data_IF_690475501943
#
_entry.id   IF_690475501943
#
_cell.length_a   1.000
_cell.length_b   1.000
_cell.length_c   1.000
_cell.angle_alpha   90.00
_cell.angle_beta   90.00
_cell.angle_gamma   90.00
#
_symmetry.space_group_name_H-M   'P 1'
#
loop_
_entity.id
_entity.type
_entity.pdbx_description
1 polymer ?
#
# COMPACT_ATOMS: atom_id res chain seq x y z
N UNK A 1 17.67 -34.25 -18.63
CA UNK A 1 18.11 -32.54 -18.39
C UNK A 1 17.21 -32.35 -17.47
N UNK A 2 16.91 -32.25 -16.15
CA UNK A 2 15.75 -31.93 -14.74
C UNK A 2 16.09 -30.69 -14.49
N UNK A 3 15.07 -30.27 -13.68
CA UNK A 3 14.95 -28.33 -13.32
C UNK A 3 15.90 -27.71 -12.37
N UNK A 4 17.22 -28.95 -11.87
CA UNK A 4 17.64 -29.40 -11.15
C UNK A 4 19.18 -29.09 -11.46
N UNK A 5 19.27 -28.83 -13.32
CA UNK A 5 20.80 -29.17 -14.05
C UNK A 5 20.48 -27.92 -15.08
N UNK A 6 19.44 -26.60 -14.08
CA UNK A 6 19.33 -25.17 -15.01
C UNK A 6 20.42 -24.33 -14.25
N UNK A 7 21.17 -23.40 -14.11
CA UNK A 7 22.09 -22.63 -13.51
C UNK A 7 21.21 -21.76 -12.98
N UNK A 8 21.38 -21.84 -11.82
CA UNK A 8 21.03 -21.25 -10.67
C UNK A 8 20.91 -19.48 -11.31
N UNK A 9 19.81 -18.54 -11.51
CA UNK A 9 19.67 -17.55 -11.91
C UNK A 9 20.10 -16.47 -10.75
N UNK A 10 20.71 -15.66 -11.03
CA UNK A 10 21.20 -14.80 -10.27
C UNK A 10 19.71 -14.19 -9.37
N UNK A 11 19.51 -14.17 -8.35
CA UNK A 11 18.24 -13.25 -7.49
C UNK A 11 18.33 -12.19 -7.95
N UNK A 12 18.20 -11.50 -8.66
CA UNK A 12 18.08 -9.91 -8.72
C UNK A 12 17.41 -9.42 -7.43
N UNK A 13 18.05 -8.73 -7.35
CA UNK A 13 17.39 -7.38 -5.64
C UNK A 13 17.30 -6.05 -7.34
N UNK A 14 15.54 -5.72 -6.69
CA UNK A 14 15.56 -4.43 -7.40
C UNK A 14 14.78 -3.64 -5.91
N UNK A 15 15.03 -2.11 -6.31
CA UNK A 15 14.32 -1.24 -5.12
C UNK A 15 12.95 -1.18 -5.98
N UNK A 16 11.71 -1.39 -4.95
CA UNK A 16 10.34 -0.92 -5.14
C UNK A 16 9.90 -0.56 -3.93
N UNK A 17 8.83 0.05 -4.11
CA UNK A 17 7.68 1.17 -3.07
C UNK A 17 6.68 -0.26 -3.40
N UNK A 18 6.07 -0.65 -2.03
CA UNK A 18 5.03 -1.17 -1.95
C UNK A 18 4.08 -0.53 -1.13
N UNK A 19 3.09 -0.69 -1.72
CA UNK A 19 1.65 0.04 -0.59
C UNK A 19 0.61 -1.43 -0.24
N UNK A 20 -0.06 -1.12 0.56
CA UNK A 20 -1.21 -2.06 1.20
C UNK A 20 -2.18 -1.17 1.62
N UNK A 21 -2.89 -1.17 0.74
CA UNK A 21 -4.12 -0.58 1.03
C UNK A 21 -5.41 -1.75 1.10
N UNK A 22 -6.09 -0.87 2.44
CA UNK A 22 -7.50 -1.83 3.28
C UNK A 22 -8.75 -1.18 3.54
N UNK A 23 -9.55 -1.67 3.76
CA UNK A 23 -11.05 -1.23 4.12
C UNK A 23 -11.13 -1.07 5.57
N UNK A 24 -11.30 -0.25 5.79
CA UNK A 24 -11.21 -0.54 8.08
C UNK A 24 -12.39 -1.00 7.95
N UNK A 25 -12.07 -2.32 9.26
CA UNK A 25 -13.67 -2.91 9.42
C UNK A 25 -14.50 -3.29 8.59
N UNK A 26 -14.23 -3.93 7.86
CA UNK A 26 -14.73 -4.35 6.58
C UNK A 26 -15.79 -5.54 6.87
N UNK A 27 -14.97 -6.70 7.82
CA UNK A 27 -15.35 -7.83 8.04
C UNK A 27 -16.94 -7.23 9.20
N UNK A 28 -16.72 -6.59 9.89
CA UNK A 28 -17.64 -6.13 10.91
C UNK A 28 -18.76 -5.48 9.99
N UNK A 29 -18.56 -4.99 9.03
CA UNK A 29 -19.60 -4.09 7.98
C UNK A 29 -20.58 -5.63 7.51
N UNK A 30 -19.89 -6.04 6.89
CA UNK A 30 -20.22 -7.45 6.33
C UNK A 30 -20.82 -8.40 6.93
N UNK A 31 -20.57 -8.09 8.54
CA UNK A 31 -21.41 -9.08 9.16
C UNK A 31 -22.90 -8.35 9.67
N UNK A 32 -23.29 -7.06 9.37
CA UNK A 32 -24.28 -6.14 10.38
C UNK A 32 -24.79 -5.55 9.02
N UNK A 33 -24.01 -5.72 7.93
CA UNK A 33 -25.24 -4.95 6.38
C UNK A 33 -25.58 -6.17 5.89
N UNK A 34 -24.90 -7.38 5.48
CA UNK A 34 -24.80 -8.34 4.78
C UNK A 34 -23.94 -8.04 3.59
N UNK A 35 -23.71 -9.00 2.85
CA UNK A 35 -22.96 -9.73 1.49
C UNK A 35 -23.38 -8.56 0.24
N UNK A 36 -24.40 -8.29 -0.03
CA UNK A 36 -24.59 -7.23 -1.14
C UNK A 36 -24.44 -5.97 -1.02
N UNK A 37 -24.36 -5.23 0.27
CA UNK A 37 -23.92 -4.16 0.97
C UNK A 37 -22.20 -4.06 0.69
N UNK A 38 -21.60 -5.57 1.14
CA UNK A 38 -20.26 -5.45 1.36
C UNK A 38 -19.87 -5.56 -0.11
N UNK A 39 -20.40 -6.16 -1.20
CA UNK A 39 -20.22 -6.21 -2.56
C UNK A 39 -19.88 -4.77 -3.22
N UNK A 40 -20.97 -4.19 -2.91
CA UNK A 40 -21.19 -2.69 -3.52
C UNK A 40 -19.95 -2.07 -3.22
N UNK A 41 -19.19 -1.62 -1.69
CA UNK A 41 -18.22 -1.18 -1.28
C UNK A 41 -17.09 -1.97 -1.66
N UNK A 42 -16.68 -3.37 -1.58
CA UNK A 42 -15.56 -3.54 -2.14
C UNK A 42 -15.48 -2.96 -4.11
N UNK A 43 -16.74 -3.29 -4.80
CA UNK A 43 -16.74 -2.74 -6.17
C UNK A 43 -16.46 -1.90 -6.23
N UNK A 44 -16.84 -0.57 -5.65
CA UNK A 44 -16.39 0.73 -5.92
C UNK A 44 -14.96 1.08 -5.58
N UNK A 45 -14.78 0.75 -3.92
CA UNK A 45 -13.28 0.58 -3.57
C UNK A 45 -12.20 -0.10 -4.83
N UNK A 46 -12.66 -0.96 -5.55
CA UNK A 46 -11.54 -1.72 -6.57
C UNK A 46 -11.93 -0.99 -8.16
N UNK A 47 -12.62 -0.25 -8.52
CA UNK A 47 -13.00 0.44 -9.36
C UNK A 47 -11.83 1.62 -9.09
N UNK A 48 -12.32 2.23 -7.98
CA UNK A 48 -11.18 3.43 -7.70
C UNK A 48 -9.38 3.16 -7.88
N UNK A 49 -9.23 2.10 -7.15
CA UNK A 49 -7.90 1.85 -7.14
C UNK A 49 -7.49 1.08 -8.57
N UNK A 50 -8.40 0.46 -9.44
CA UNK A 50 -7.87 0.15 -10.82
C UNK A 50 -7.91 1.96 -11.53
N UNK A 51 -8.99 2.54 -11.70
CA UNK A 51 -8.70 4.07 -12.25
C UNK A 51 -7.17 4.50 -12.18
N UNK A 52 -6.84 4.69 -11.05
CA UNK A 52 -5.74 5.50 -10.34
C UNK A 52 -5.06 4.82 -10.35
N UNK A 53 -4.48 3.69 -10.29
CA UNK A 53 -3.05 3.08 -10.49
C UNK A 53 -2.76 3.01 -12.35
N UNK A 54 -4.14 2.95 -13.18
CA UNK A 54 -3.79 2.93 -14.87
C UNK A 54 -3.10 4.47 -15.09
N UNK A 55 -3.62 5.62 -14.06
CA UNK A 55 -3.33 7.33 -14.56
C UNK A 55 -2.39 7.16 -14.13
N UNK A 56 -2.03 6.96 -13.03
CA UNK A 56 -0.39 6.88 -12.32
C UNK A 56 0.21 6.20 -12.87
N UNK A 57 0.41 5.03 -13.50
CA UNK A 57 1.57 3.94 -14.36
C UNK A 57 1.94 3.57 -13.09
N UNK A 58 0.91 2.53 -12.23
CA UNK A 58 1.43 2.22 -11.05
C UNK A 58 1.05 0.72 -11.36
N UNK A 59 1.69 -0.28 -10.58
CA UNK A 59 0.92 -1.46 -10.86
C UNK A 59 0.33 -1.94 -9.93
N UNK A 60 -0.77 -2.50 -9.68
CA UNK A 60 -1.85 -3.26 -8.81
C UNK A 60 -1.21 -4.90 -8.98
N UNK A 61 -0.80 -5.31 -7.67
CA UNK A 61 0.45 -6.16 -7.64
C UNK A 61 -0.99 -7.75 -7.62
N UNK A 62 -2.12 -7.58 -6.81
CA UNK A 62 -2.98 -8.94 -6.57
C UNK A 62 -3.88 -8.01 -5.52
N UNK A 63 -5.13 -8.46 -5.18
CA UNK A 63 -5.87 -8.52 -4.31
C UNK A 63 -5.92 -8.53 -3.17
N UNK A 64 -6.36 -8.98 -2.19
CA UNK A 64 -5.96 -8.87 -1.08
C UNK A 64 -7.74 -9.35 -0.07
N UNK A 65 -8.59 -9.78 -0.72
CA UNK A 65 -10.12 -9.78 -0.31
C UNK A 65 -10.71 -8.65 -0.46
N UNK A 66 -10.82 -8.05 0.68
CA UNK A 66 -11.07 -6.27 0.82
C UNK A 66 -9.90 -5.04 0.37
N UNK A 67 -8.73 -5.54 0.65
CA UNK A 67 -7.83 -4.79 0.31
C UNK A 67 -7.01 -5.05 -0.57
N UNK A 68 -5.93 -4.31 -1.02
CA UNK A 68 -4.82 -4.48 -2.44
C UNK A 68 -3.67 -3.96 -2.07
N UNK A 69 -2.70 -5.09 -2.68
CA UNK A 69 -1.41 -4.66 -3.06
C UNK A 69 -0.68 -3.61 -4.22
N UNK A 70 -0.35 -3.03 -3.70
CA UNK A 70 0.28 -1.86 -5.22
C UNK A 70 2.12 -1.82 -5.26
N UNK A 71 2.50 -1.94 -6.14
CA UNK A 71 3.98 -1.86 -6.47
C UNK A 71 4.54 -0.24 -7.47
N UNK A 72 5.28 0.09 -6.62
CA UNK A 72 5.51 1.24 -7.46
C UNK A 72 7.47 1.17 -8.12
N UNK A 73 7.94 1.46 -9.39
CA UNK A 73 9.25 1.92 -9.47
C UNK A 73 9.37 3.35 -8.86
N UNK A 74 8.73 4.15 -9.11
CA UNK A 74 9.03 5.28 -8.58
C UNK A 74 8.21 5.52 -7.23
N UNK A 75 8.93 6.49 -6.43
CA UNK A 75 7.80 6.22 -4.77
C UNK A 75 6.94 7.11 -5.15
N UNK A 76 6.95 8.55 -5.76
CA UNK A 76 6.09 9.63 -5.71
C UNK A 76 4.85 9.41 -6.81
N UNK A 77 4.86 8.54 -7.74
CA UNK A 77 3.84 7.96 -8.20
C UNK A 77 2.75 6.84 -7.73
N UNK A 78 3.72 6.22 -6.79
CA UNK A 78 2.83 5.25 -5.57
C UNK A 78 2.48 6.33 -4.26
N UNK A 79 2.79 7.23 -3.96
CA UNK A 79 2.38 7.69 -3.04
C UNK A 79 0.93 8.79 -2.94
N UNK A 80 1.22 9.21 -4.15
CA UNK A 80 0.00 10.01 -5.35
C UNK A 80 -1.04 9.32 -5.55
N UNK A 81 -0.55 8.30 -5.98
CA UNK A 81 -1.80 6.52 -6.30
C UNK A 81 -2.59 6.29 -4.84
N UNK A 82 -1.64 6.20 -4.13
CA UNK A 82 -2.41 5.75 -2.78
C UNK A 82 -3.03 7.20 -2.14
N UNK A 83 -2.82 8.41 -2.07
CA UNK A 83 -3.12 9.66 -1.38
C UNK A 83 -4.62 9.75 -2.36
N UNK A 84 -4.21 9.78 -3.69
CA UNK A 84 -6.22 9.81 -4.61
C UNK A 84 -6.67 9.09 -4.74
N UNK A 85 -6.30 7.54 -3.96
CA UNK A 85 -7.52 6.84 -3.92
C UNK A 85 -8.21 6.79 -2.38
N UNK A 86 -7.31 7.09 -1.47
CA UNK A 86 -7.92 7.42 -0.29
C UNK A 86 -8.98 8.48 -0.60
N UNK A 87 -8.93 9.96 -1.03
CA UNK A 87 -9.82 10.64 -1.18
C UNK A 87 -10.93 10.68 -1.99
N UNK A 88 -10.62 9.95 -3.56
CA UNK A 88 -11.82 9.43 -4.22
C UNK A 88 -12.91 8.20 -3.47
N UNK A 89 -12.26 7.78 -2.67
CA UNK A 89 -13.10 6.46 -1.87
C UNK A 89 -13.97 7.42 -0.53
N UNK A 90 -13.39 8.06 -0.10
CA UNK A 90 -13.98 9.34 0.63
C UNK A 90 -14.89 10.07 0.10
N UNK A 91 -14.78 10.87 -1.23
CA UNK A 91 -15.72 11.71 -2.15
C UNK A 91 -16.86 10.90 -2.54
N UNK A 92 -16.79 8.99 -2.93
CA UNK A 92 -17.44 8.58 -3.18
C UNK A 92 -18.57 7.93 -1.86
N UNK A 93 -18.26 8.68 -0.84
CA UNK A 93 -18.87 8.62 0.38
C UNK A 93 -19.16 7.09 1.03
N UNK A 94 -17.54 6.25 1.27
CA UNK A 94 -17.62 5.28 1.19
C UNK A 94 -18.30 4.60 2.34
N UNK A 95 -19.44 4.00 3.40
CA UNK A 95 -19.26 3.69 4.09
C UNK A 95 -18.32 3.26 5.46
N UNK A 96 -17.49 2.91 4.96
CA UNK A 96 -16.30 2.82 5.28
C UNK A 96 -14.64 3.00 4.78
N UNK A 97 -13.87 3.99 5.63
CA UNK A 97 -12.42 4.46 5.11
C UNK A 97 -11.33 4.11 5.12
N UNK A 98 -10.87 3.87 3.87
CA UNK A 98 -9.57 3.19 3.74
C UNK A 98 -8.58 3.47 4.56
N UNK A 99 -7.50 2.91 4.71
CA UNK A 99 -6.04 2.89 5.79
C UNK A 99 -4.88 2.21 4.77
N UNK A 100 -3.96 2.94 4.85
CA UNK A 100 -2.86 2.48 3.84
C UNK A 100 -1.37 2.19 4.42
N UNK A 101 -0.68 1.65 3.92
CA UNK A 101 1.04 1.44 4.82
C UNK A 101 1.97 1.49 3.54
N UNK A 102 3.05 2.22 3.44
CA UNK A 102 3.96 1.95 2.51
C UNK A 102 5.40 2.08 3.00
N UNK A 103 6.07 0.82 1.85
CA UNK A 103 7.67 0.78 2.66
C UNK A 103 8.01 1.30 1.31
N UNK A 104 9.38 1.43 0.97
CA UNK A 104 10.54 1.11 -0.05
C UNK A 104 11.95 0.96 0.01
N UNK A 105 12.22 -0.44 -0.46
CA UNK A 105 13.44 -1.00 -0.32
C UNK A 105 13.59 -2.14 -1.66
N UNK A 106 14.90 -2.57 -1.17
CA UNK A 106 14.87 -3.67 -2.05
C UNK A 106 14.44 -4.83 -1.95
N UNK A 107 14.48 -5.41 -2.94
CA UNK A 107 13.28 -6.91 -2.67
C UNK A 107 13.91 -8.15 -3.59
N UNK A 108 13.46 -9.04 -3.37
CA UNK A 108 13.87 -10.03 -4.81
C UNK A 108 12.74 -10.40 -5.19
N UNK A 109 12.86 -10.42 -6.99
CA UNK A 109 12.23 -10.65 -7.87
C UNK A 109 11.72 -12.13 -7.75
N UNK A 110 10.71 -12.52 -7.94
CA UNK A 110 10.55 -14.72 -7.65
C UNK A 110 10.00 -14.61 -9.33
N UNK A 111 9.96 -14.82 -10.34
CA UNK A 111 9.30 -15.51 -11.35
C UNK A 111 8.47 -14.34 -12.03
N UNK A 112 9.42 -13.39 -11.90
CA UNK A 112 8.88 -11.71 -12.62
C UNK A 112 8.08 -11.19 -12.10
N UNK A 113 7.32 -11.70 -11.17
CA UNK A 113 5.89 -10.12 -10.53
C UNK A 113 5.63 -10.84 -8.97
N UNK A 114 6.37 -11.86 -8.36
CA UNK A 114 6.30 -12.25 -6.93
C UNK A 114 7.83 -11.38 -6.61
N UNK A 115 7.41 -11.00 -5.43
CA UNK A 115 8.36 -9.78 -4.31
C UNK A 115 8.19 -10.52 -3.08
N UNK A 116 9.77 -10.94 -2.91
CA UNK A 116 10.14 -11.14 -1.22
C UNK A 116 10.68 -9.92 -0.80
N UNK A 117 10.48 -9.38 0.11
CA UNK A 117 11.75 -8.74 1.09
C UNK A 117 10.98 -7.83 1.87
N UNK A 118 12.03 -7.15 2.56
CA UNK A 118 11.47 -6.00 4.07
C UNK A 118 10.26 -4.97 3.91
N UNK A 119 10.64 -4.74 2.91
CA UNK A 119 9.70 -3.40 2.53
C UNK A 119 8.60 -3.93 2.04
N UNK A 120 8.12 -5.23 0.99
CA UNK A 120 6.63 -5.62 1.24
C UNK A 120 6.28 -6.07 2.88
N UNK A 121 7.06 -6.40 3.57
CA UNK A 121 6.72 -6.69 4.69
C UNK A 121 6.13 -5.99 5.75
N UNK A 122 6.88 -4.94 5.54
CA UNK A 122 6.69 -3.39 6.45
C UNK A 122 5.68 -2.61 5.79
N UNK A 123 5.28 -2.41 4.61
CA UNK A 123 4.10 -1.86 4.02
C UNK A 123 2.82 -2.57 4.48
N UNK A 124 2.78 -4.05 4.69
CA UNK A 124 1.58 -4.67 5.02
C UNK A 124 1.37 -4.57 6.78
N UNK A 125 2.55 -4.44 7.41
CA UNK A 125 2.26 -4.06 8.82
C UNK A 125 2.58 -3.14 9.02
N UNK A 126 2.40 -1.55 8.23
CA UNK A 126 1.95 -0.23 8.68
C UNK A 126 0.53 -0.07 8.12
N UNK A 127 0.27 -0.82 7.40
CA UNK A 127 -1.03 -0.78 6.81
C UNK A 127 -2.38 -1.56 7.95
N UNK A 128 -2.11 -2.69 8.39
CA UNK A 128 -1.88 -3.22 9.80
C UNK A 128 -2.53 -2.21 10.90
N UNK A 129 -1.83 -1.37 11.44
CA UNK A 129 -1.62 -0.33 12.31
C UNK A 129 -2.27 0.52 12.03
N UNK A 130 -2.13 0.60 10.53
CA UNK A 130 -2.41 2.63 10.34
C UNK A 130 -4.10 2.44 11.09
N UNK A 131 -4.76 3.28 11.20
CA UNK A 131 -6.01 4.00 11.51
C UNK A 131 -6.76 4.06 10.44
N UNK A 132 -8.78 4.04 10.10
CA UNK A 132 -9.12 4.85 9.31
C UNK A 132 -8.53 6.39 9.05
N UNK A 133 -8.37 6.44 7.86
CA UNK A 133 -7.88 7.74 6.80
C UNK A 133 -6.53 7.80 7.07
N UNK A 134 -6.02 6.94 7.67
CA UNK A 134 -4.52 7.12 7.87
C UNK A 134 -3.50 6.40 6.97
N UNK A 135 -2.16 7.27 6.42
CA UNK A 135 -1.34 6.69 5.63
C UNK A 135 -0.10 6.89 6.16
N UNK A 136 0.03 5.46 6.51
CA UNK A 136 1.66 5.15 6.79
C UNK A 136 2.87 5.22 6.04
N UNK A 137 4.15 5.60 6.17
CA UNK A 137 5.24 5.14 5.52
C UNK A 137 6.56 5.57 6.35
N UNK A 138 7.62 4.67 6.12
CA UNK A 138 8.63 5.05 6.79
C UNK A 138 9.16 6.22 6.92
N UNK A 139 9.82 7.12 7.07
CA UNK A 139 10.99 8.12 6.52
C UNK A 139 11.62 7.68 5.68
N UNK A 140 11.66 8.94 5.08
CA UNK A 140 12.89 8.98 3.40
C UNK A 140 12.09 8.02 2.29
N UNK A 141 10.39 7.41 2.69
CA UNK A 141 9.98 6.37 1.38
C UNK A 141 9.84 7.29 -0.31
N UNK A 142 9.91 8.86 0.21
CA UNK A 142 9.13 9.49 -0.96
C UNK A 142 10.24 10.85 -0.31
N UNK A 143 10.43 11.83 -1.57
CA UNK A 143 10.52 12.92 -2.07
C UNK A 143 9.74 13.73 -1.68
N UNK A 144 9.03 14.97 -0.39
CA UNK A 144 8.52 15.70 -0.56
C UNK A 144 7.78 16.34 -1.71
N UNK A 145 9.22 17.31 -1.39
CA UNK A 145 9.15 18.09 -3.16
C UNK A 145 8.77 17.78 -4.37
N UNK A 146 8.56 16.51 -4.57
CA UNK A 146 8.12 15.90 -5.81
C UNK A 146 6.78 15.20 -5.94
N UNK A 147 6.25 15.72 -4.69
CA UNK A 147 4.39 15.10 -4.73
C UNK A 147 3.60 16.24 -3.82
N UNK A 148 2.70 15.82 -4.31
CA UNK A 148 1.51 16.90 -3.82
C UNK A 148 1.34 16.01 -2.37
N UNK A 149 1.89 15.85 -1.04
CA UNK A 149 1.80 15.38 -0.17
C UNK A 149 3.18 16.18 0.77
N UNK A 150 1.85 16.13 2.17
CA UNK A 150 2.82 16.57 3.69
C UNK A 150 3.28 15.46 4.18
N UNK A 151 4.05 15.39 4.96
CA UNK A 151 4.04 14.44 5.98
C UNK A 151 4.36 14.79 7.43
N UNK A 152 3.73 14.73 8.12
CA UNK A 152 3.94 14.48 9.68
C UNK A 152 4.37 13.61 10.63
N UNK A 153 5.52 13.73 11.06
CA UNK A 153 6.53 13.24 12.02
C UNK A 153 5.42 12.11 12.69
N UNK A 154 5.52 11.06 12.90
CA UNK A 154 4.80 10.10 13.90
C UNK A 154 5.56 9.81 15.33
N UNK A 155 7.49 9.57 14.92
CA UNK A 155 8.67 9.34 15.93
C UNK A 155 9.09 7.76 15.17
N UNK A 156 9.67 7.17 15.99
CA UNK A 156 10.43 5.96 16.68
C UNK A 156 9.19 4.72 16.40
N UNK A 157 9.07 3.99 16.05
CA UNK A 157 8.21 2.17 16.27
C UNK A 157 8.45 1.25 16.05
N UNK A 158 8.42 0.22 17.17
CA UNK A 158 8.32 -1.23 17.25
C UNK A 158 7.72 -1.51 16.15
N UNK A 159 8.24 -2.42 15.25
CA UNK A 159 7.33 -3.27 13.88
C UNK A 159 7.23 -4.32 14.16
N UNK A 160 6.40 -5.25 14.23
CA UNK A 160 6.60 -6.93 14.37
C UNK A 160 7.44 -7.47 13.20
N UNK A 161 8.12 -8.12 13.45
CA UNK A 161 9.50 -9.12 12.22
C UNK A 161 10.43 -7.78 12.25
N UNK A 162 10.44 -6.99 12.76
CA UNK A 162 11.51 -5.85 12.79
C UNK A 162 12.55 -5.80 13.95
N UNK A 163 13.73 -5.76 14.40
CA UNK A 163 14.94 -5.87 14.98
C UNK A 163 14.49 -4.51 15.43
N UNK A 164 15.33 -3.94 14.59
CA UNK A 164 15.04 -1.81 14.61
C UNK A 164 13.90 -1.31 14.67
N UNK A 165 14.10 -0.63 15.57
CA UNK A 165 12.64 0.08 15.39
C UNK A 165 12.54 1.13 14.17
N UNK A 166 11.49 1.97 13.27
CA UNK A 166 11.52 2.51 12.07
C UNK A 166 10.95 4.04 12.78
N UNK A 167 11.16 4.65 12.14
CA UNK A 167 10.77 6.19 12.09
C UNK A 167 10.03 6.01 11.05
N UNK A 168 8.52 6.74 11.26
CA UNK A 168 7.18 6.72 10.83
C UNK A 168 6.79 8.60 10.29
N UNK A 169 6.29 8.29 9.59
CA UNK A 169 5.63 9.55 9.09
C UNK A 169 3.90 8.86 8.75
N UNK A 170 3.01 10.00 8.76
CA UNK A 170 2.06 10.07 8.43
C UNK A 170 2.01 10.97 6.80
N UNK A 171 1.38 10.18 6.17
CA UNK A 171 1.22 10.78 4.16
C UNK A 171 -0.38 11.76 4.26
N UNK A 172 -0.20 13.07 4.09
CA UNK A 172 -1.29 13.67 4.09
C UNK A 172 -1.58 14.35 2.87
N UNK A 173 -2.76 14.34 1.95
CA UNK A 173 -2.64 15.87 1.03
C UNK A 173 -1.84 17.09 1.48
N UNK A 174 -1.37 17.90 0.41
CA UNK A 174 -1.31 19.06 0.67
C UNK A 174 -2.26 20.00 0.99
N UNK A 175 -2.09 20.79 2.09
CA UNK A 175 -3.73 21.95 2.39
C UNK A 175 -4.81 20.94 3.14
N UNK A 176 -4.88 19.99 3.41
CA UNK A 176 -5.26 19.07 4.51
C UNK A 176 -5.27 19.23 6.02
N UNK A 177 -4.22 20.37 6.59
CA UNK A 177 -3.83 20.23 7.94
C UNK A 177 -4.66 21.12 8.67
#
# INVERSE_FOLDING_TARGET
MTIDDLPRRDLKRVERTFAFLDISGFTAYTDREGDAAAYDVIRNFRNVVRQVASERGVRMAKWLGDGAMMVGVHSEDLVEAVIDIERLVDYTQSPRPMRAGIARGPVLLIDGDDHVGRAVILASRLCDRAKPHEILAQVGTVNLEMVNAEAAPLGCHEIPGFVEPIDLVRLTPVGDS
#
